data_IF_462016061864
#
_entry.id   IF_462016061864
#
_cell.length_a   1.000
_cell.length_b   1.000
_cell.length_c   1.000
_cell.angle_alpha   90.00
_cell.angle_beta   90.00
_cell.angle_gamma   90.00
#
_symmetry.space_group_name_H-M   'P 1'
#
loop_
_entity.id
_entity.type
_entity.pdbx_description
1 polymer ?
#
# COMPACT_ATOMS: atom_id res chain seq x y z
N UNK A 1 10.89 4.17 -1.21
CA UNK A 1 10.44 4.28 0.32
C UNK A 1 8.91 5.13 0.15
N UNK A 2 7.72 4.33 1.21
CA UNK A 2 6.29 4.68 0.85
C UNK A 2 6.13 5.53 1.77
N UNK A 3 5.03 6.51 1.94
CA UNK A 3 4.21 7.38 2.85
C UNK A 3 3.30 6.31 3.51
N UNK A 4 2.79 6.19 4.46
CA UNK A 4 1.88 5.39 5.33
C UNK A 4 0.50 6.78 5.25
N UNK A 5 -0.41 6.02 4.83
CA UNK A 5 -1.39 7.12 4.32
C UNK A 5 -2.70 7.37 5.41
N UNK A 6 -2.36 6.04 6.83
CA UNK A 6 -3.49 5.87 7.72
C UNK A 6 -3.27 6.25 9.09
N UNK A 7 -3.86 6.12 10.09
CA UNK A 7 -3.58 6.78 11.13
C UNK A 7 -3.10 5.72 12.55
N UNK A 8 -2.47 5.10 12.25
CA UNK A 8 -1.36 3.78 12.83
C UNK A 8 -0.61 4.54 13.18
N UNK A 9 -0.33 5.93 12.87
CA UNK A 9 0.78 6.08 13.89
C UNK A 9 2.37 5.89 12.54
N UNK A 10 2.63 5.27 12.02
CA UNK A 10 3.47 5.51 10.74
C UNK A 10 3.77 6.26 10.56
N UNK A 11 4.40 7.26 9.69
CA UNK A 11 4.52 8.48 8.89
C UNK A 11 5.40 7.80 7.57
N UNK A 12 6.27 6.89 7.47
CA UNK A 12 7.47 6.53 6.34
C UNK A 12 7.57 5.27 6.71
N UNK A 13 7.81 4.26 5.70
CA UNK A 13 8.20 3.06 5.94
C UNK A 13 9.03 2.78 4.56
N UNK A 14 9.56 1.53 4.61
CA UNK A 14 10.59 0.75 3.14
C UNK A 14 10.15 -0.18 3.13
N UNK A 15 10.14 -0.21 1.74
CA UNK A 15 9.59 -1.94 1.12
C UNK A 15 11.01 -2.59 1.18
N UNK A 16 10.73 -3.89 1.88
CA UNK A 16 11.76 -4.43 2.05
C UNK A 16 11.54 -5.82 0.75
N UNK A 17 10.22 -6.65 1.00
CA UNK A 17 9.97 -7.58 0.47
C UNK A 17 8.32 -7.42 -0.38
N UNK A 18 8.48 -7.81 -1.79
CA UNK A 18 7.21 -8.11 -2.57
C UNK A 18 6.33 -9.60 -1.63
N UNK A 19 5.54 -9.34 -1.34
CA UNK A 19 4.61 -10.37 -1.16
C UNK A 19 3.26 -10.87 -2.34
N UNK A 20 3.50 -12.48 -2.68
CA UNK A 20 2.10 -12.50 -3.20
C UNK A 20 1.91 -11.76 -4.14
N UNK A 21 3.06 -11.62 -5.02
CA UNK A 21 3.20 -11.37 -6.71
C UNK A 21 3.21 -12.50 -7.33
N UNK A 22 2.43 -12.78 -8.22
CA UNK A 22 2.56 -13.68 -8.95
C UNK A 22 3.11 -13.06 -10.07
N UNK A 23 5.09 -13.39 -10.27
CA UNK A 23 5.88 -12.51 -10.88
C UNK A 23 5.03 -13.53 -12.08
N UNK A 24 5.81 -12.56 -13.46
CA UNK A 24 6.21 -12.90 -14.92
C UNK A 24 7.63 -13.41 -14.40
N UNK A 25 7.20 -14.40 -14.62
CA UNK A 25 8.65 -15.66 -14.84
C UNK A 25 10.39 -15.18 -15.82
N UNK A 26 9.80 -14.09 -15.74
CA UNK A 26 11.61 -13.56 -16.29
C UNK A 26 12.61 -13.63 -15.72
N UNK A 27 13.58 -14.19 -15.76
CA UNK A 27 14.71 -14.04 -15.21
C UNK A 27 15.50 -12.76 -14.88
N UNK A 28 16.14 -12.68 -14.10
CA UNK A 28 16.53 -11.17 -13.48
C UNK A 28 15.57 -10.07 -13.75
N UNK A 29 14.59 -9.78 -13.52
CA UNK A 29 12.98 -8.97 -12.86
C UNK A 29 13.49 -9.04 -11.55
N UNK A 30 13.53 -7.44 -11.18
CA UNK A 30 13.48 -7.44 -9.74
C UNK A 30 11.80 -7.59 -9.55
N UNK A 31 11.05 -7.71 -8.05
CA UNK A 31 9.92 -7.98 -8.35
C UNK A 31 9.53 -6.43 -7.99
N UNK A 32 8.45 -5.97 -9.07
CA UNK A 32 8.52 -4.62 -8.55
C UNK A 32 6.34 -4.63 -8.28
N UNK A 33 5.86 -4.02 -6.90
CA UNK A 33 4.91 -3.91 -6.22
C UNK A 33 4.52 -2.56 -7.11
N UNK A 34 3.22 -2.58 -7.34
CA UNK A 34 1.75 -1.94 -8.10
C UNK A 34 0.82 -1.46 -6.87
N UNK A 35 0.05 -0.92 -7.22
CA UNK A 35 -1.48 -0.62 -6.28
C UNK A 35 -1.82 -2.11 -6.30
N UNK A 36 -2.95 -2.16 -5.08
CA UNK A 36 -2.97 -3.28 -4.40
C UNK A 36 -2.55 -4.36 -4.42
N UNK A 37 -1.13 -4.37 -4.69
CA UNK A 37 0.26 -5.43 -3.72
C UNK A 37 0.48 -5.04 -2.31
N UNK A 38 0.60 -6.59 -1.96
CA UNK A 38 0.55 -6.64 -0.54
C UNK A 38 2.46 -6.45 -0.10
N UNK A 39 2.87 -5.99 0.44
CA UNK A 39 4.34 -5.85 0.38
C UNK A 39 5.17 -5.81 1.95
N UNK A 40 6.22 -6.22 2.77
CA UNK A 40 6.65 -6.29 3.68
C UNK A 40 7.65 -4.48 3.98
N UNK A 41 6.92 -3.91 4.79
CA UNK A 41 8.01 -3.09 5.18
C UNK A 41 8.47 -2.89 6.30
N UNK A 42 9.58 -1.79 6.36
CA UNK A 42 10.20 -1.67 8.19
C UNK A 42 10.20 -0.37 7.88
N UNK A 43 9.16 -0.16 9.18
CA UNK A 43 9.17 1.42 10.12
C UNK A 43 10.20 2.20 9.82
N UNK A 44 10.62 3.48 8.86
CA UNK A 44 11.24 4.25 9.17
C UNK A 44 11.26 5.52 10.11
N UNK A 45 10.15 6.27 9.60
CA UNK A 45 9.51 7.27 10.71
C UNK A 45 7.99 7.14 11.39
N UNK A 46 8.30 7.32 12.24
CA UNK A 46 6.72 7.42 13.57
C UNK A 46 5.89 8.54 14.29
N UNK A 47 5.11 8.62 14.76
CA UNK A 47 4.84 9.10 15.70
C UNK A 47 5.39 8.64 17.14
N UNK A 48 5.13 8.95 18.35
CA UNK A 48 5.65 8.82 19.48
C UNK A 48 4.18 7.88 20.12
N UNK A 49 3.11 8.65 19.57
CA UNK A 49 1.73 7.26 19.54
C UNK A 49 1.41 6.33 18.98
N UNK A 50 2.44 5.87 18.10
CA UNK A 50 2.27 4.91 17.31
C UNK A 50 2.58 3.45 18.38
N UNK A 51 1.34 2.60 18.05
CA UNK A 51 1.31 1.14 19.14
C UNK A 51 2.21 0.57 18.02
N UNK A 52 2.06 0.41 17.32
CA UNK A 52 3.10 -0.77 16.55
C UNK A 52 4.59 -1.29 16.35
N UNK A 53 5.20 -2.30 16.51
CA UNK A 53 6.42 -2.30 16.75
C UNK A 53 7.43 -2.25 15.87
N UNK A 54 8.09 -0.47 15.95
CA UNK A 54 8.88 -0.40 14.94
C UNK A 54 10.10 -0.90 14.52
N UNK A 55 10.04 -2.10 15.57
CA UNK A 55 11.72 -3.13 15.44
C UNK A 55 11.29 -4.01 14.11
N UNK A 56 10.09 -4.34 14.01
CA UNK A 56 9.77 -5.52 13.59
C UNK A 56 8.91 -4.54 11.81
N UNK A 57 8.95 -5.81 10.59
CA UNK A 57 8.48 -5.73 9.87
C UNK A 57 6.85 -5.83 9.65
N UNK A 58 6.53 -4.92 9.18
CA UNK A 58 5.02 -5.44 8.89
C UNK A 58 4.27 -4.80 7.41
N UNK A 59 3.28 -5.78 7.13
CA UNK A 59 2.60 -5.77 6.05
C UNK A 59 1.80 -4.51 5.67
N UNK A 60 2.03 -4.10 4.36
CA UNK A 60 1.12 -2.56 3.76
C UNK A 60 1.13 -3.28 2.47
N UNK A 61 -0.50 -2.59 1.98
CA UNK A 61 -1.11 -2.62 0.65
C UNK A 61 -1.14 -1.58 0.50
N UNK A 62 -0.19 -1.55 -1.39
CA UNK A 62 0.27 -0.07 -1.67
C UNK A 62 -0.99 0.30 -2.65
N UNK A 63 -1.41 1.33 -2.30
CA UNK A 63 -2.65 2.48 -2.49
C UNK A 63 -2.68 3.78 -3.60
N UNK A 64 -1.38 4.03 -4.16
CA UNK A 64 -1.17 4.97 -4.67
C UNK A 64 0.48 4.81 -4.98
N UNK A 65 0.64 4.85 -6.59
CA UNK A 65 2.05 5.31 -7.04
C UNK A 65 2.08 6.19 -8.21
N UNK A 66 3.28 6.44 -8.33
CA UNK A 66 3.60 8.08 -8.79
C UNK A 66 4.16 6.70 -10.51
N UNK A 67 4.20 5.60 -10.79
CA UNK A 67 4.06 4.85 -11.88
C UNK A 67 2.80 5.00 -12.32
N UNK A 68 2.27 5.46 -13.41
CA UNK A 68 1.06 4.88 -14.36
C UNK A 68 0.97 3.47 -14.04
N UNK A 69 -0.72 3.19 -14.19
CA UNK A 69 -0.86 2.05 -13.91
C UNK A 69 -2.07 2.00 -15.28
N UNK A 70 -2.04 1.03 -16.02
CA UNK A 70 -3.24 1.14 -17.16
C UNK A 70 -4.23 0.26 -16.87
N UNK A 71 -5.16 1.16 -17.30
CA UNK A 71 -7.08 0.31 -16.61
C UNK A 71 -7.53 -0.12 -17.75
N UNK A 72 -8.30 -1.24 -17.92
CA UNK A 72 -8.74 -2.31 -18.83
C UNK A 72 -9.73 -1.17 -20.08
N UNK A 73 -9.58 -0.36 -19.66
CA UNK A 73 -10.42 0.92 -20.52
C UNK A 73 -9.92 1.86 -21.54
N UNK A 74 -8.11 1.34 -21.21
CA UNK A 74 -6.99 2.14 -21.79
C UNK A 74 -6.84 3.32 -21.23
N UNK A 75 -7.30 3.67 -20.38
CA UNK A 75 -6.43 5.16 -19.21
C UNK A 75 -6.11 4.52 -18.45
N UNK A 76 -4.92 5.88 -17.92
CA UNK A 76 -4.11 5.25 -17.25
C UNK A 76 -4.56 6.55 -15.72
N UNK A 77 -3.83 5.60 -14.73
CA UNK A 77 -3.98 6.11 -13.23
C UNK A 77 -2.49 6.57 -12.68
N UNK A 78 -2.19 7.74 -12.14
CA UNK A 78 -1.20 8.39 -11.51
C UNK A 78 -1.28 8.96 -10.38
N UNK A 79 -0.65 8.81 -9.74
CA UNK A 79 -0.72 9.77 -8.03
C UNK A 79 0.35 10.51 -8.18
N UNK A 80 0.88 11.45 -7.34
CA UNK A 80 1.81 12.72 -6.80
C UNK A 80 3.00 11.55 -5.86
N UNK A 81 2.94 10.63 -5.25
CA UNK A 81 3.71 10.38 -4.75
C UNK A 81 2.97 8.51 -4.30
N UNK A 82 4.05 7.60 -3.80
CA UNK A 82 3.89 6.45 -3.16
C UNK A 82 3.32 6.03 -2.31
N UNK A 83 2.30 5.54 -2.06
CA UNK A 83 1.74 5.37 -0.30
C UNK A 83 1.21 3.39 -0.46
N UNK A 84 0.81 3.79 0.71
CA UNK A 84 0.36 2.61 1.35
C UNK A 84 -0.01 2.78 2.74
N UNK A 85 -0.78 1.44 3.04
CA UNK A 85 -2.00 1.37 3.99
C UNK A 85 -1.58 0.07 4.76
N UNK A 86 -1.26 0.28 6.45
CA UNK A 86 -0.30 -1.04 6.80
C UNK A 86 -2.14 -2.10 7.49
N UNK A 87 -1.42 -2.99 7.09
CA UNK A 87 -3.12 -4.28 7.22
C UNK A 87 -1.94 -5.24 8.42
N UNK A 88 -2.93 -5.76 8.77
CA UNK A 88 -2.51 -7.02 9.66
C UNK A 88 -2.52 -8.66 8.87
N UNK A 89 -2.32 -9.30 9.90
CA UNK A 89 -2.19 -10.95 9.19
C UNK A 89 -3.71 -11.15 8.13
N UNK A 90 -4.75 -10.64 8.58
CA UNK A 90 -5.83 -10.87 8.18
C UNK A 90 -6.40 -10.57 6.50
N UNK A 91 -5.50 -9.16 6.30
CA UNK A 91 -5.69 -8.39 5.44
C UNK A 91 -6.00 -7.13 5.88
N UNK A 92 -7.01 -6.89 7.06
CA UNK A 92 -7.44 -5.50 7.20
C UNK A 92 -6.61 -4.55 7.42
N UNK A 93 -7.05 -3.23 7.44
CA UNK A 93 -6.18 -2.28 7.86
C UNK A 93 -6.08 -2.03 8.95
N UNK A 94 -4.91 -1.56 9.80
CA UNK A 94 -5.16 -1.73 11.01
C UNK A 94 -5.15 0.02 11.41
N UNK A 95 -5.22 0.84 11.12
CA UNK A 95 -5.68 2.02 11.03
C UNK A 95 -7.69 2.12 10.74
N UNK A 96 -7.53 3.38 11.42
CA UNK A 96 -9.43 3.37 11.58
C UNK A 96 -9.96 4.29 9.96
N UNK A 97 -8.62 5.45 9.66
CA UNK A 97 -8.63 6.47 8.78
C UNK A 97 -7.79 6.22 7.91
N UNK A 98 -8.44 6.52 6.72
CA UNK A 98 -7.27 6.81 5.61
C UNK A 98 -7.39 8.31 4.89
N UNK A 99 -5.93 8.37 4.53
CA UNK A 99 -5.40 9.89 4.14
C UNK A 99 -5.96 9.91 2.43
N UNK A 100 -6.46 11.18 1.76
CA UNK A 100 -5.81 11.25 0.70
C UNK A 100 -6.99 10.33 -0.53
N UNK A 101 -6.81 9.64 -1.81
CA UNK A 101 -7.50 9.20 -2.45
C UNK A 101 -6.55 7.60 -2.68
N UNK A 102 -7.46 6.88 -3.07
CA UNK A 102 -7.21 5.62 -3.26
C UNK A 102 -7.79 5.05 -4.77
N UNK A 103 -6.78 4.04 -5.41
CA UNK A 103 -7.41 3.56 -7.16
C UNK A 103 -8.27 2.17 -6.72
N UNK A 104 -9.18 2.38 -7.49
CA UNK A 104 -9.82 1.41 -7.78
C UNK A 104 -9.29 0.38 -7.78
N UNK A 105 -8.48 0.29 -8.47
CA UNK A 105 -7.93 -1.21 -8.56
C UNK A 105 -7.90 -2.15 -6.98
N UNK A 106 -8.03 -1.62 -5.79
CA UNK A 106 -8.11 -2.46 -4.69
C UNK A 106 -9.73 -3.12 -4.79
N UNK A 107 -10.70 -2.72 -5.37
CA UNK A 107 -11.59 -3.65 -4.99
C UNK A 107 -11.36 -4.74 -5.67
N UNK A 108 -10.45 -4.61 -6.82
CA UNK A 108 -10.59 -5.80 -7.77
C UNK A 108 -10.11 -7.32 -6.80
N UNK A 109 -8.93 -6.89 -6.05
CA UNK A 109 -7.69 -7.42 -5.27
C UNK A 109 -9.05 -7.91 -4.39
N UNK A 110 -10.14 -7.75 -3.49
CA UNK A 110 -10.33 -7.68 -2.01
C UNK A 110 -10.06 -6.88 -1.06
N UNK A 111 -9.47 -5.24 -1.19
CA UNK A 111 -9.69 -4.91 -0.16
C UNK A 111 -10.71 -3.55 -0.07
N UNK A 112 -11.74 -3.88 0.08
CA UNK A 112 -13.39 -3.51 0.29
C UNK A 112 -13.09 -2.56 1.88
N UNK A 113 -12.65 -3.19 2.72
CA UNK A 113 -12.40 -2.27 3.89
C UNK A 113 -11.12 -0.77 3.76
N UNK A 114 -10.46 -1.04 3.09
CA UNK A 114 -9.51 -0.51 2.54
C UNK A 114 -10.55 1.22 1.37
N UNK A 115 -11.02 0.44 0.98
CA UNK A 115 -11.95 1.61 0.26
C UNK A 115 -13.03 1.85 0.58
N UNK A 116 -13.43 1.63 1.71
CA UNK A 116 -14.64 2.13 2.94
C UNK A 116 -14.12 3.10 3.53
N UNK A 117 -13.00 2.75 4.07
CA UNK A 117 -12.31 4.23 4.92
C UNK A 117 -11.97 5.14 3.96
N UNK A 118 -11.74 5.21 2.52
CA UNK A 118 -11.11 5.95 2.33
C UNK A 118 -11.88 7.34 1.62
N UNK A 119 -11.60 8.35 1.83
CA UNK A 119 -12.20 9.77 1.21
C UNK A 119 -12.64 9.88 -0.32
N UNK A 120 -11.85 9.34 -0.80
CA UNK A 120 -11.96 9.64 -2.09
C UNK A 120 -11.15 7.93 -3.35
N UNK A 121 -11.97 8.19 -4.42
CA UNK A 121 -11.69 6.49 -4.90
C UNK A 121 -11.80 7.17 -6.29
N UNK A 122 -10.24 7.05 -6.66
CA UNK A 122 -10.07 7.21 -8.13
C UNK A 122 -9.73 6.24 -9.03
#
# INVERSE_FOLDING_TARGET
MLDISDNSGVKVAQCVLVLFKKTSRKRNARPKASIGDVVSVAIKKWLPSCQLNNKKVHRCVIIRTKQPVRRPDGSYVRFDSNAAVIIDADGNPVGTRIFGAVARELREKNFMKIISLAPEVL
#
